data_IF_050310501441
#
_entry.id   IF_050310501441
#
_cell.length_a   1.000
_cell.length_b   1.000
_cell.length_c   1.000
_cell.angle_alpha   90.00
_cell.angle_beta   90.00
_cell.angle_gamma   90.00
#
_symmetry.space_group_name_H-M   'P 1'
#
loop_
_entity.id
_entity.type
_entity.pdbx_description
1 polymer ?
#
# COMPACT_ATOMS: atom_id res chain seq x y z
N UNK A 1 -23.73 4.50 33.03
CA UNK A 1 -23.93 5.19 34.26
C UNK A 1 -22.57 6.38 33.83
N UNK A 2 -22.14 7.45 33.52
CA UNK A 2 -22.07 8.49 33.15
C UNK A 2 -20.10 8.16 32.66
N UNK A 3 -18.97 7.55 33.64
CA UNK A 3 -18.13 7.34 33.26
C UNK A 3 -18.06 6.06 33.08
N UNK A 4 -18.42 4.84 33.26
CA UNK A 4 -18.76 3.98 32.38
C UNK A 4 -18.87 4.19 31.13
N UNK A 5 -19.77 4.87 30.64
CA UNK A 5 -20.29 5.16 28.87
C UNK A 5 -18.77 6.23 28.33
N UNK A 6 -18.02 6.78 29.12
CA UNK A 6 -17.12 7.40 28.75
C UNK A 6 -16.05 6.13 28.26
N UNK A 7 -15.81 5.59 29.75
CA UNK A 7 -14.68 4.34 29.65
C UNK A 7 -14.75 3.45 28.11
N UNK A 8 -16.06 3.34 27.99
CA UNK A 8 -16.28 2.64 26.69
C UNK A 8 -16.15 2.91 25.53
N UNK A 9 -16.30 4.15 25.27
CA UNK A 9 -16.21 5.41 24.29
C UNK A 9 -14.71 5.14 24.21
N UNK A 10 -14.24 5.74 24.95
CA UNK A 10 -12.51 5.66 24.77
C UNK A 10 -11.75 4.07 24.38
N UNK A 11 -12.50 3.06 25.02
CA UNK A 11 -11.57 1.81 23.97
C UNK A 11 -12.63 1.63 22.69
N UNK A 12 -13.70 2.00 22.35
CA UNK A 12 -14.31 1.86 20.89
C UNK A 12 -13.30 2.88 19.91
N UNK A 13 -12.98 4.41 20.49
CA UNK A 13 -11.93 5.20 20.09
C UNK A 13 -10.49 4.69 19.31
N UNK A 14 -9.78 3.73 20.71
CA UNK A 14 -8.91 3.29 20.67
C UNK A 14 -8.40 1.70 19.77
N UNK A 15 -9.65 1.07 19.31
CA UNK A 15 -9.75 0.22 18.63
C UNK A 15 -9.83 0.58 17.50
N UNK A 16 -10.69 1.46 17.14
CA UNK A 16 -10.84 2.47 15.65
C UNK A 16 -9.56 2.82 15.31
N UNK A 17 -8.73 3.13 16.47
CA UNK A 17 -7.51 4.02 15.69
C UNK A 17 -6.38 2.36 15.24
N UNK A 18 -6.50 1.80 16.78
CA UNK A 18 -5.61 0.36 15.98
C UNK A 18 -5.80 -0.41 14.54
N UNK A 19 -7.29 -0.35 14.29
CA UNK A 19 -7.76 -0.98 13.29
C UNK A 19 -7.16 0.03 11.93
N UNK A 20 -7.50 1.14 11.98
CA UNK A 20 -6.55 2.19 11.24
C UNK A 20 -5.11 1.79 10.88
N UNK A 21 -4.67 1.89 11.73
CA UNK A 21 -3.40 1.73 11.82
C UNK A 21 -2.68 0.00 11.26
N UNK A 22 -3.71 -0.71 11.31
CA UNK A 22 -3.66 -2.02 10.90
C UNK A 22 -3.85 -1.83 9.23
N UNK A 23 -4.51 -1.03 8.88
CA UNK A 23 -5.56 -1.06 7.70
C UNK A 23 -4.71 0.30 6.90
N UNK A 24 -3.69 0.68 7.36
CA UNK A 24 -2.49 1.37 6.77
C UNK A 24 -0.94 0.80 6.73
N UNK A 25 -0.50 1.26 5.59
CA UNK A 25 0.99 2.09 5.98
C UNK A 25 1.99 2.47 5.12
N UNK A 26 3.29 3.03 5.69
CA UNK A 26 3.88 4.33 4.86
C UNK A 26 5.25 3.73 5.08
N UNK A 27 5.90 3.56 3.91
CA UNK A 27 7.37 3.26 3.85
C UNK A 27 7.79 4.02 3.29
N UNK A 28 9.42 4.70 3.45
CA UNK A 28 10.38 5.61 2.92
C UNK A 28 11.40 4.60 2.49
N UNK A 29 11.47 4.70 0.92
CA UNK A 29 12.37 3.69 0.30
C UNK A 29 13.29 4.82 -0.10
N UNK A 30 15.13 5.15 0.02
CA UNK A 30 15.98 5.54 -0.36
C UNK A 30 16.91 5.00 -1.04
N UNK A 31 16.97 5.53 -2.39
CA UNK A 31 18.51 4.75 -2.91
C UNK A 31 19.69 5.29 -2.71
N UNK A 32 20.29 4.85 -1.99
CA UNK A 32 21.89 5.63 -1.80
C UNK A 32 22.95 5.94 -2.86
N UNK A 33 23.35 7.16 -2.95
CA UNK A 33 24.28 7.37 -3.78
C UNK A 33 23.10 7.95 -5.56
N UNK A 34 22.27 8.30 -5.32
CA UNK A 34 21.18 8.39 -6.04
C UNK A 34 20.30 9.52 -6.31
N UNK A 35 20.36 9.94 -4.99
CA UNK A 35 19.11 11.07 -4.59
C UNK A 35 18.01 11.05 -4.67
N UNK A 36 17.74 9.72 -5.18
CA UNK A 36 16.38 8.90 -5.46
C UNK A 36 15.69 9.08 -3.79
N UNK A 37 14.69 9.26 -3.84
CA UNK A 37 13.79 8.88 -2.06
C UNK A 37 12.25 8.92 -2.36
N UNK A 38 11.15 7.97 -2.36
CA UNK A 38 10.30 7.42 -2.63
C UNK A 38 9.60 7.26 -1.28
N UNK A 39 8.46 7.76 -1.22
CA UNK A 39 7.07 7.04 -0.01
C UNK A 39 6.06 6.23 -0.63
N UNK A 40 5.84 5.09 -0.41
CA UNK A 40 4.49 4.65 -0.32
C UNK A 40 3.32 4.32 0.64
N UNK A 41 2.72 5.15 0.57
CA UNK A 41 1.50 5.23 1.37
C UNK A 41 0.26 4.04 0.78
N UNK A 42 -0.07 3.37 1.84
CA UNK A 42 -0.89 2.21 1.51
C UNK A 42 -2.25 2.72 2.34
N UNK A 43 -3.68 2.11 1.92
CA UNK A 43 -4.56 2.07 3.05
C UNK A 43 -5.43 1.29 2.02
N UNK A 44 -6.36 0.42 3.29
CA UNK A 44 -7.51 -0.20 2.52
C UNK A 44 -8.71 -0.09 3.38
N UNK A 45 -10.02 -0.52 3.06
CA UNK A 45 -11.36 -0.13 3.17
C UNK A 45 -11.94 -1.90 2.51
N UNK A 46 -12.85 -1.92 3.71
CA UNK A 46 -13.61 -3.27 3.34
C UNK A 46 -15.06 -1.68 2.36
N UNK A 47 -14.99 -2.86 1.50
CA UNK A 47 -16.35 -2.10 0.58
C UNK A 47 -17.50 -3.11 0.39
N UNK A 48 -17.53 -4.51 1.00
CA UNK A 48 -19.18 -4.94 1.75
C UNK A 48 -18.60 -6.98 1.10
N UNK A 49 -19.94 -7.60 0.27
CA UNK A 49 -19.74 -8.78 0.09
C UNK A 49 -20.18 -8.98 -1.40
N UNK A 50 -19.65 -10.05 -1.65
CA UNK A 50 -19.71 -10.30 -3.77
C UNK A 50 -20.19 -11.96 -3.34
N UNK A 51 -21.27 -12.35 -2.96
CA UNK A 51 -21.75 -14.09 -2.55
C UNK A 51 -20.83 -13.95 -1.46
N UNK A 52 -20.17 -15.13 -1.43
CA UNK A 52 -19.48 -15.75 -0.31
C UNK A 52 -17.70 -14.65 0.17
N UNK A 53 -17.53 -13.86 -0.57
CA UNK A 53 -16.23 -13.19 -0.70
C UNK A 53 -16.47 -11.76 0.14
N UNK A 54 -15.52 -11.63 0.69
CA UNK A 54 -14.91 -10.49 1.15
C UNK A 54 -14.43 -9.32 0.37
N UNK A 55 -15.06 -8.04 0.17
CA UNK A 55 -14.27 -7.36 -1.05
C UNK A 55 -13.76 -6.46 -0.44
N UNK A 56 -12.39 -6.08 -0.80
CA UNK A 56 -11.62 -4.87 0.12
C UNK A 56 -11.47 -4.11 -1.66
N UNK A 57 -11.23 -2.89 -1.32
CA UNK A 57 -10.17 -1.65 -1.88
C UNK A 57 -9.15 -1.41 -1.13
N UNK A 58 -8.11 -0.86 -1.88
CA UNK A 58 -7.13 -0.25 -1.44
C UNK A 58 -6.42 0.91 -2.47
N UNK A 59 -6.25 1.93 -1.67
CA UNK A 59 -5.50 2.55 -2.08
C UNK A 59 -3.45 2.90 -2.01
N UNK A 60 -3.24 2.98 -3.09
CA UNK A 60 -1.47 3.33 -3.09
C UNK A 60 -0.81 4.39 -3.78
N UNK A 61 -0.71 5.60 -2.70
CA UNK A 61 0.38 6.69 -2.78
C UNK A 61 1.32 6.33 -3.15
N UNK A 62 2.06 7.16 -3.90
CA UNK A 62 3.53 7.34 -4.44
C UNK A 62 3.85 8.20 -4.70
N UNK A 63 4.42 9.34 -3.43
CA UNK A 63 5.49 10.45 -3.68
C UNK A 63 6.96 10.33 -3.94
N UNK A 64 7.74 11.03 -4.58
CA UNK A 64 8.81 11.54 -4.98
C UNK A 64 9.37 12.26 -4.03
N UNK A 65 10.18 11.77 -2.97
CA UNK A 65 10.30 12.59 -1.53
C UNK A 65 12.18 12.83 -1.95
N UNK A 66 12.48 12.69 -3.07
CA UNK A 66 14.01 13.26 -4.08
C UNK A 66 14.50 13.82 -3.92
N UNK A 67 15.25 14.07 -4.79
CA UNK A 67 16.03 15.26 -5.92
C UNK A 67 16.37 14.69 -7.25
N UNK A 68 16.05 13.56 -7.59
CA UNK A 68 16.10 13.37 -9.38
C UNK A 68 14.53 12.82 -9.68
N UNK A 69 14.23 12.77 -10.71
CA UNK A 69 13.10 12.12 -10.97
C UNK A 69 13.27 10.66 -10.97
N UNK A 70 12.01 9.94 -10.88
CA UNK A 70 11.78 8.49 -10.71
C UNK A 70 10.41 8.18 -11.55
N UNK A 71 10.59 6.94 -12.24
CA UNK A 71 9.43 5.90 -12.69
C UNK A 71 8.80 4.45 -11.91
N UNK A 72 7.76 4.24 -12.18
CA UNK A 72 7.81 3.17 -11.86
C UNK A 72 7.40 2.33 -13.30
N UNK A 73 8.02 1.65 -12.95
CA UNK A 73 8.24 0.05 -13.94
C UNK A 73 7.53 -1.07 -14.50
N UNK A 74 7.56 -1.38 -12.61
CA UNK A 74 6.45 -2.54 -12.43
C UNK A 74 6.32 -2.34 -11.01
N UNK A 75 5.47 -3.75 -10.71
CA UNK A 75 4.96 -4.00 -9.25
C UNK A 75 5.12 -5.90 -9.06
N UNK A 76 4.97 -6.18 -7.75
CA UNK A 76 4.91 -7.19 -7.12
C UNK A 76 4.00 -7.28 -6.28
N UNK A 77 3.71 -8.06 -5.75
CA UNK A 77 3.06 -8.17 -4.74
C UNK A 77 2.62 -9.75 -4.08
N UNK A 78 2.45 -10.23 -2.65
CA UNK A 78 2.04 -11.17 -2.07
C UNK A 78 0.76 -10.79 -1.43
N UNK A 79 0.00 -11.58 -1.44
CA UNK A 79 -1.22 -11.25 -0.91
C UNK A 79 -1.73 -12.55 -0.04
N UNK A 80 -2.50 -12.64 1.15
CA UNK A 80 -2.07 -13.56 2.23
C UNK A 80 -3.79 -13.61 3.03
N UNK A 81 -3.94 -14.70 2.71
CA UNK A 81 -5.53 -14.69 3.86
C UNK A 81 -5.34 -14.59 5.38
N UNK A 82 -6.34 -14.19 6.30
CA UNK A 82 -6.59 -13.94 7.81
C UNK A 82 -5.60 -14.74 8.09
N UNK A 83 -5.69 -16.12 7.95
CA UNK A 83 -5.24 -16.94 8.62
C UNK A 83 -3.41 -17.32 8.37
N UNK A 84 -3.32 -16.28 7.52
CA UNK A 84 -1.58 -16.48 6.85
C UNK A 84 -1.81 -17.44 5.67
N UNK A 85 -2.30 -18.37 5.10
CA UNK A 85 -2.53 -19.24 4.45
C UNK A 85 -2.06 -17.85 3.12
N UNK A 86 -1.78 -18.48 1.70
CA UNK A 86 -1.66 -17.72 0.31
C UNK A 86 -2.96 -17.89 -0.07
N UNK A 87 -2.55 -16.81 -0.57
CA UNK A 87 -4.16 -16.49 -1.77
C UNK A 87 -3.72 -15.71 -3.10
N UNK A 88 -2.98 -15.14 -2.97
CA UNK A 88 -2.38 -14.84 -4.40
C UNK A 88 -1.36 -14.31 -4.57
N UNK A 89 -0.20 -14.07 -5.74
CA UNK A 89 0.71 -12.90 -5.99
C UNK A 89 0.73 -12.49 -7.27
N UNK A 90 1.68 -11.64 -7.25
CA UNK A 90 1.76 -10.93 -8.65
C UNK A 90 3.62 -10.47 -8.50
N UNK A 91 3.90 -11.64 -9.58
CA UNK A 91 5.50 -12.02 -9.72
C UNK A 91 6.38 -10.52 -10.22
N UNK A 92 7.13 -10.30 -9.35
CA UNK A 92 8.30 -9.14 -9.82
C UNK A 92 8.61 -9.37 -11.55
N UNK A 93 8.90 -7.97 -11.86
CA UNK A 93 8.67 -7.20 -13.27
C UNK A 93 7.08 -7.36 -13.89
N UNK A 94 6.18 -7.81 -13.25
CA UNK A 94 4.91 -7.39 -13.81
C UNK A 94 5.00 -5.80 -13.92
N UNK A 95 4.50 -5.75 -15.59
CA UNK A 95 4.34 -4.26 -15.96
C UNK A 95 3.31 -3.45 -15.47
N UNK A 96 4.20 -1.86 -14.91
CA UNK A 96 2.81 -0.99 -14.56
C UNK A 96 2.88 -1.06 -13.29
N UNK A 97 1.78 -0.50 -12.96
CA UNK A 97 0.57 -0.52 -11.90
C UNK A 97 -0.68 0.41 -12.66
N UNK A 98 -1.79 -0.14 -12.23
CA UNK A 98 -3.09 0.10 -13.39
C UNK A 98 -3.02 0.17 -14.76
N UNK A 99 -2.10 -0.76 -15.35
CA UNK A 99 -1.84 -0.51 -16.74
C UNK A 99 -1.10 0.76 -17.51
N UNK A 100 -0.22 1.53 -16.16
CA UNK A 100 0.39 2.92 -16.48
C UNK A 100 2.03 2.69 -15.48
N UNK A 101 3.08 3.29 -16.27
CA UNK A 101 4.12 3.37 -15.56
C UNK A 101 4.50 5.25 -15.30
N UNK A 102 3.92 5.56 -14.29
CA UNK A 102 4.26 6.90 -13.95
C UNK A 102 5.36 7.55 -14.04
N UNK A 103 5.68 8.42 -14.02
CA UNK A 103 6.98 9.36 -14.39
C UNK A 103 7.07 10.54 -13.10
N UNK A 104 7.60 10.14 -11.97
CA UNK A 104 7.09 11.40 -10.82
C UNK A 104 8.34 12.36 -10.60
N UNK A 105 8.52 13.75 -11.04
CA UNK A 105 9.39 14.83 -10.93
C UNK A 105 9.63 15.09 -9.47
N UNK A 106 11.00 15.41 -9.12
CA UNK A 106 11.48 15.71 -7.40
C UNK A 106 10.33 17.09 -7.17
N UNK A 107 10.25 17.02 -6.22
CA UNK A 107 9.39 18.50 -5.18
C UNK A 107 8.20 17.67 -4.74
N UNK A 108 8.02 16.47 -4.63
CA UNK A 108 6.92 15.76 -3.56
C UNK A 108 5.90 15.41 -5.02
N UNK A 109 6.30 15.13 -6.12
CA UNK A 109 5.17 14.95 -7.13
C UNK A 109 4.26 13.42 -6.71
N UNK A 110 3.52 13.29 -7.14
CA UNK A 110 2.71 11.89 -6.38
C UNK A 110 1.79 11.50 -7.60
N UNK A 111 2.04 10.38 -7.65
CA UNK A 111 1.04 9.40 -8.27
C UNK A 111 -0.09 8.36 -7.60
N UNK A 112 -1.05 8.47 -7.25
CA UNK A 112 -2.28 7.78 -6.58
C UNK A 112 -3.22 6.65 -7.81
N UNK A 113 -3.49 5.37 -7.12
CA UNK A 113 -4.72 4.92 -7.23
C UNK A 113 -5.04 3.56 -6.65
N UNK A 114 -6.29 3.53 -6.73
CA UNK A 114 -7.21 2.26 -6.80
C UNK A 114 -7.12 1.15 -6.90
N UNK A 115 -7.58 0.13 -6.26
CA UNK A 115 -7.44 -1.40 -6.79
C UNK A 115 -8.06 -2.03 -5.62
N UNK A 116 -8.70 -3.38 -6.24
CA UNK A 116 -9.13 -4.09 -5.02
C UNK A 116 -8.73 -5.79 -5.27
N UNK A 117 -8.89 -6.39 -4.12
CA UNK A 117 -8.87 -7.82 -3.55
C UNK A 117 -10.32 -8.29 -3.23
N UNK A 118 -10.16 -9.68 -3.32
CA UNK A 118 -11.75 -10.52 -1.98
C UNK A 118 -10.55 -11.67 -1.63
N UNK A 119 -11.68 -11.86 -0.63
CA UNK A 119 -11.16 -12.94 0.30
C UNK A 119 -12.54 -13.71 0.68
N UNK A 120 -11.71 -15.57 0.78
CA UNK A 120 -12.72 -15.89 1.05
C UNK A 120 -12.75 -15.97 2.80
N UNK A 121 -11.63 -15.48 3.41
CA UNK A 121 -11.78 -15.57 4.89
C UNK A 121 -12.27 -14.30 4.55
N UNK A 122 -12.71 -13.78 6.77
CA UNK A 122 -13.08 -12.21 6.70
C UNK A 122 -11.74 -10.96 7.22
N UNK A 123 -10.85 -11.00 5.73
CA UNK A 123 -9.77 -10.06 5.50
C UNK A 123 -8.64 -10.98 5.21
N UNK A 124 -7.20 -10.25 5.54
CA UNK A 124 -6.31 -10.69 4.97
C UNK A 124 -5.57 -9.90 4.86
N UNK A 125 -4.23 -9.67 4.04
CA UNK A 125 -2.67 -8.51 4.34
C UNK A 125 -2.53 -8.56 2.94
N UNK A 126 -1.96 -7.49 2.12
CA UNK A 126 -1.39 -7.28 0.67
C UNK A 126 0.08 -6.33 1.63
N UNK A 127 1.06 -7.19 0.95
CA UNK A 127 3.13 -6.29 1.21
C UNK A 127 3.29 -6.27 -0.55
N UNK A 128 3.94 -5.81 -0.59
CA UNK A 128 4.80 -5.77 -1.95
C UNK A 128 5.63 -4.84 -2.10
N UNK A 129 6.34 -5.14 -3.40
CA UNK A 129 7.08 -3.96 -4.02
C UNK A 129 7.02 -3.08 -5.37
N UNK A 130 7.30 -1.89 -5.46
CA UNK A 130 7.80 -1.03 -6.67
C UNK A 130 8.49 -1.30 -7.37
N UNK A 131 8.67 -1.74 -8.31
CA UNK A 131 10.23 -2.06 -9.32
C UNK A 131 10.19 -0.19 -9.95
N UNK A 132 11.00 0.34 -9.27
CA UNK A 132 12.17 1.66 -9.75
C UNK A 132 12.77 1.99 -10.20
N UNK A 133 12.99 3.05 -11.62
CA UNK A 133 14.13 3.50 -11.74
C UNK A 133 13.93 4.91 -11.44
N UNK A 134 15.63 5.24 -11.10
CA UNK A 134 16.15 6.56 -11.06
C UNK A 134 16.65 7.57 -12.40
N UNK A 135 16.02 8.47 -12.49
CA UNK A 135 16.76 9.18 -13.65
C UNK A 135 17.58 10.26 -13.35
N UNK A 136 19.19 9.74 -13.33
CA UNK A 136 20.01 10.75 -12.92
C UNK A 136 20.55 11.30 -13.93
N UNK A 137 20.14 11.42 -14.97
CA UNK A 137 20.79 12.05 -16.47
C UNK A 137 19.93 11.28 -17.76
N UNK A 138 19.76 12.09 -18.88
CA UNK A 138 19.43 11.56 -19.97
C UNK A 138 19.76 10.55 -20.20
N UNK A 139 20.99 9.72 -20.06
CA UNK A 139 21.55 8.76 -20.16
C UNK A 139 21.90 7.60 -19.26
N UNK A 140 21.49 7.89 -18.22
CA UNK A 140 22.07 7.61 -16.93
C UNK A 140 20.86 6.96 -16.17
N UNK A 141 20.31 6.08 -15.80
CA UNK A 141 19.45 5.14 -14.85
C UNK A 141 19.88 4.03 -13.87
N UNK A 142 19.23 3.75 -12.73
CA UNK A 142 19.61 2.94 -11.96
C UNK A 142 17.82 2.78 -11.11
N UNK A 143 17.59 0.99 -10.97
CA UNK A 143 16.70 0.39 -10.92
C UNK A 143 17.26 0.09 -9.31
N UNK A 144 15.74 0.24 -8.60
CA UNK A 144 15.76 -0.32 -6.86
C UNK A 144 14.32 -0.41 -6.56
N UNK A 145 13.75 -1.00 -5.65
CA UNK A 145 12.69 -1.64 -5.11
C UNK A 145 11.96 -0.64 -4.49
N UNK A 146 10.90 -0.30 -4.29
CA UNK A 146 10.42 0.95 -3.16
C UNK A 146 9.12 -0.03 -2.92
N UNK A 147 9.55 -0.38 -1.42
CA UNK A 147 9.18 -1.08 -0.63
C UNK A 147 6.82 -0.79 -0.23
N UNK A 148 6.53 -1.47 -0.60
CA UNK A 148 5.00 -1.60 -0.01
C UNK A 148 4.87 -1.99 0.81
N UNK A 149 4.79 -1.49 2.27
CA UNK A 149 4.56 -1.98 3.50
C UNK A 149 3.39 -3.10 3.62
N UNK A 150 3.41 -3.51 4.25
CA UNK A 150 1.95 -4.89 4.74
C UNK A 150 1.04 -3.72 5.27
N UNK A 151 -0.40 -4.00 4.79
CA UNK A 151 -1.41 -3.58 5.53
C UNK A 151 -2.59 -4.49 5.27
N UNK A 152 -2.90 -4.72 6.23
CA UNK A 152 -4.19 -5.59 6.70
C UNK A 152 -5.74 -5.18 5.59
N UNK A 153 -6.22 -6.02 5.37
CA UNK A 153 -7.86 -5.80 4.77
C UNK A 153 -8.75 -6.34 6.27
N UNK A 154 -9.20 -5.57 7.34
CA UNK A 154 -10.02 -5.41 8.24
C UNK A 154 -11.63 -5.59 7.77
N UNK A 155 -12.54 -6.28 8.59
CA UNK A 155 -13.89 -6.42 8.52
C UNK A 155 -13.95 -4.94 9.59
N UNK A 156 -14.62 -3.47 9.51
CA UNK A 156 -15.36 -2.83 10.17
C UNK A 156 -15.85 -3.42 11.13
N UNK A 157 -15.48 -2.68 12.54
CA UNK A 157 -16.23 -3.28 13.99
C UNK A 157 -18.07 -3.28 14.02
N UNK A 158 -18.85 -4.16 13.86
CA UNK A 158 -19.76 -3.68 13.84
C UNK A 158 -20.39 -3.26 15.89
#
# INVERSE_FOLDING_TARGET
GVALDEGLTALKNLHAQLDLARCSSAVVTEQPGTGAAVAVEATSDFVGRDGALFVFSYRIRIVNMGTVPVQVIGRSWNIRNSDGSYHASVPRGSPGIVGQTPRLMPGGDAFEYASGTTFETPGGSVEGALQMVSLLSDTEQSSFDAAVGRFECLLPES
#
